data_IF_430853823543
#
_entry.id   IF_430853823543
#
_cell.length_a   1.000
_cell.length_b   1.000
_cell.length_c   1.000
_cell.angle_alpha   90.00
_cell.angle_beta   90.00
_cell.angle_gamma   90.00
#
_symmetry.space_group_name_H-M   'P 1'
#
loop_
_entity.id
_entity.type
_entity.pdbx_description
1 polymer ?
#
# COMPACT_ATOMS: atom_id res chain seq x y z
N UNK A 1 1.30 -11.74 -19.60
CA UNK A 1 0.90 -12.30 -18.49
C UNK A 1 0.13 -12.49 -17.62
N UNK A 2 0.00 -13.92 -16.97
CA UNK A 2 -1.71 -14.73 -16.14
C UNK A 2 -1.68 -13.65 -14.90
N UNK A 3 -0.33 -13.14 -13.98
CA UNK A 3 -0.12 -12.92 -12.82
C UNK A 3 -1.34 -11.98 -13.15
N UNK A 4 -1.55 -10.94 -13.59
CA UNK A 4 -2.05 -9.63 -13.90
C UNK A 4 -3.05 -9.78 -14.51
N UNK A 5 -4.20 -10.47 -15.22
CA UNK A 5 -5.43 -10.63 -15.30
C UNK A 5 -6.08 -10.76 -14.28
N UNK A 6 -5.69 -10.93 -13.12
CA UNK A 6 -6.51 -11.25 -11.60
C UNK A 6 -6.88 -9.87 -11.28
N UNK A 7 -5.98 -8.55 -11.37
CA UNK A 7 -6.50 -6.94 -11.20
C UNK A 7 -7.47 -6.75 -12.06
N UNK A 8 -7.55 -6.85 -13.80
CA UNK A 8 -7.75 -6.35 -14.60
C UNK A 8 -9.09 -5.91 -14.11
N UNK A 9 -9.26 -4.49 -14.26
CA UNK A 9 -10.90 -3.39 -14.03
C UNK A 9 -10.50 -3.24 -12.57
N UNK A 10 -9.64 -3.68 -11.38
CA UNK A 10 -9.97 -3.42 -10.22
C UNK A 10 -9.03 -1.73 -10.07
N UNK A 11 -9.15 -1.23 -9.19
CA UNK A 11 -8.55 -0.20 -8.42
C UNK A 11 -7.19 -0.49 -8.13
N UNK A 12 -6.82 -1.47 -8.20
CA UNK A 12 -5.61 -2.14 -7.34
C UNK A 12 -4.29 -3.60 -8.43
N UNK A 13 -3.32 -3.40 -8.30
CA UNK A 13 -2.44 -4.67 -8.25
C UNK A 13 -2.77 -5.47 -6.89
N UNK A 14 -2.58 -6.99 -7.26
CA UNK A 14 -2.56 -7.74 -6.03
C UNK A 14 -1.58 -8.62 -6.10
N UNK A 15 -0.70 -8.89 -5.12
CA UNK A 15 0.10 -10.06 -5.06
C UNK A 15 -0.13 -10.70 -3.67
N UNK A 16 0.53 -11.96 -3.36
CA UNK A 16 0.32 -12.44 -2.33
C UNK A 16 1.66 -12.40 -1.37
N UNK A 17 2.13 -12.54 -0.35
CA UNK A 17 3.32 -12.37 0.63
C UNK A 17 3.05 -13.05 1.49
N UNK A 18 3.26 -14.38 2.30
CA UNK A 18 3.64 -14.90 2.89
C UNK A 18 2.22 -15.43 3.46
N UNK A 19 1.13 -15.33 2.53
CA UNK A 19 -0.04 -15.77 2.91
C UNK A 19 -1.18 -14.94 2.41
N UNK A 20 -0.29 -13.34 2.76
CA UNK A 20 -1.20 -12.07 2.91
C UNK A 20 -1.48 -11.30 1.24
N UNK A 21 -2.57 -11.21 1.36
CA UNK A 21 -2.94 -10.21 -0.03
C UNK A 21 -2.57 -8.88 0.15
N UNK A 22 -1.62 -8.27 -0.58
CA UNK A 22 -0.87 -6.73 -0.31
C UNK A 22 -1.88 -6.03 -1.69
N UNK A 23 -2.61 -5.62 -2.00
CA UNK A 23 -2.75 -4.48 -2.88
C UNK A 23 -2.06 -3.17 -3.01
N UNK A 24 -2.29 -2.92 -4.60
CA UNK A 24 -1.56 -1.72 -4.72
C UNK A 24 -2.02 -0.74 -5.93
N UNK A 25 -2.68 0.61 -5.50
CA UNK A 25 -3.59 1.28 -5.85
C UNK A 25 -2.98 1.64 -7.42
N UNK A 26 -4.21 2.04 -8.20
CA UNK A 26 -3.15 1.94 -9.71
C UNK A 26 -3.18 3.64 -10.29
N UNK A 27 -3.47 4.27 -9.49
CA UNK A 27 -3.53 5.77 -9.32
C UNK A 27 -4.24 6.58 -8.32
N UNK A 28 -4.48 8.03 -8.68
CA UNK A 28 -4.95 8.69 -7.51
C UNK A 28 -6.47 8.56 -6.80
N UNK A 29 -7.07 8.22 -8.19
CA UNK A 29 -8.45 7.82 -7.79
C UNK A 29 -8.60 6.15 -7.45
N UNK A 30 -7.74 5.55 -7.78
CA UNK A 30 -7.85 4.11 -7.27
C UNK A 30 -7.37 3.95 -5.77
N UNK A 31 -6.19 4.87 -5.57
CA UNK A 31 -5.85 4.78 -4.53
C UNK A 31 -7.04 5.39 -2.96
N UNK A 32 -7.53 6.15 -3.56
CA UNK A 32 -8.98 6.53 -2.66
C UNK A 32 -9.90 5.21 -2.98
N UNK A 33 -10.20 4.69 -3.84
CA UNK A 33 -11.12 4.21 -3.79
C UNK A 33 -10.47 2.49 -3.06
N UNK A 34 -9.36 2.04 -3.51
CA UNK A 34 -8.69 1.00 -2.49
C UNK A 34 -8.76 1.29 -0.39
N UNK A 35 -8.53 2.64 -0.26
CA UNK A 35 -8.49 2.85 1.17
C UNK A 35 -9.82 3.01 1.56
N UNK A 36 -10.69 3.64 0.86
CA UNK A 36 -12.15 3.97 1.44
C UNK A 36 -12.80 2.81 1.61
N UNK A 37 -12.73 2.37 0.12
CA UNK A 37 -14.04 1.57 -0.27
C UNK A 37 -13.83 -0.05 -0.08
N UNK A 38 -12.72 -0.50 -0.53
CA UNK A 38 -12.32 -1.65 -0.50
C UNK A 38 -11.55 -2.29 0.84
N UNK A 39 -10.41 -1.45 1.14
CA UNK A 39 -9.79 -1.46 2.60
C UNK A 39 -10.96 -2.16 3.85
N UNK A 40 -10.52 -2.49 4.59
CA UNK A 40 -10.73 -2.89 5.93
C UNK A 40 -10.27 -2.07 7.00
N UNK A 41 -10.64 -2.07 8.35
CA UNK A 41 -10.39 -0.92 9.27
C UNK A 41 -9.02 -1.45 9.92
N UNK A 42 -9.30 -2.79 9.89
CA UNK A 42 -8.02 -3.45 10.57
C UNK A 42 -6.54 -4.01 9.40
N UNK A 43 -6.92 -3.42 8.24
CA UNK A 43 -5.80 -3.57 7.34
C UNK A 43 -4.86 -2.89 7.25
N UNK A 44 -3.55 -2.71 7.02
CA UNK A 44 -2.39 -2.14 7.38
C UNK A 44 -2.36 -1.45 5.81
N UNK A 45 -2.07 0.52 5.63
CA UNK A 45 -2.03 0.98 5.06
C UNK A 45 -0.91 1.63 4.90
N UNK A 46 0.21 1.56 3.75
CA UNK A 46 1.26 1.90 3.28
C UNK A 46 1.91 3.21 2.22
N UNK A 47 2.00 4.20 2.36
CA UNK A 47 2.68 5.30 1.44
C UNK A 47 4.13 5.75 1.83
N UNK A 48 4.58 6.32 0.78
CA UNK A 48 5.65 6.78 0.85
C UNK A 48 5.66 8.25 1.84
N UNK A 49 6.51 8.85 2.63
CA UNK A 49 6.98 9.97 3.13
C UNK A 49 7.06 10.98 2.76
N UNK A 50 7.36 12.21 2.91
CA UNK A 50 8.52 13.45 2.50
C UNK A 50 7.45 13.33 1.45
N UNK A 51 6.27 14.07 1.26
CA UNK A 51 5.48 14.16 0.35
C UNK A 51 5.06 13.75 -1.41
N UNK A 52 6.05 12.66 -1.55
CA UNK A 52 6.44 12.37 -2.68
C UNK A 52 4.92 11.45 -2.90
N UNK A 53 4.37 11.72 -4.60
CA UNK A 53 3.62 10.85 -4.94
C UNK A 53 3.73 9.70 -5.43
N UNK A 54 2.34 8.37 -4.89
CA UNK A 54 2.53 7.07 -5.13
C UNK A 54 1.49 6.28 -4.79
N UNK A 55 1.52 4.97 -5.32
CA UNK A 55 0.44 4.16 -4.80
C UNK A 55 0.16 4.00 -3.01
N UNK A 56 -1.28 4.19 -2.67
CA UNK A 56 -1.16 3.35 -1.36
C UNK A 56 -1.27 2.07 -1.50
N UNK A 57 -0.87 1.43 -0.54
CA UNK A 57 -0.44 0.05 -0.64
C UNK A 57 -1.21 -0.51 0.44
N UNK A 58 -2.26 -1.77 0.56
CA UNK A 58 -2.61 -2.00 1.65
C UNK A 58 -2.23 -3.40 1.84
N UNK A 59 -2.04 -3.95 3.10
CA UNK A 59 -2.01 -5.08 3.18
C UNK A 59 -3.48 -5.99 4.40
N UNK A 60 -3.90 -6.62 3.26
CA UNK A 60 -5.74 -7.14 3.71
C UNK A 60 -5.15 -8.16 5.11
N UNK A 61 -6.11 -7.87 6.11
CA UNK A 61 -6.01 -8.38 7.31
C UNK A 61 -7.17 -9.31 7.78
N UNK A 62 -7.68 -9.89 7.26
CA UNK A 62 -8.66 -10.63 7.49
C UNK A 62 -9.19 -11.16 8.70
N UNK A 63 -8.00 -11.58 9.53
CA UNK A 63 -8.22 -12.48 10.83
C UNK A 63 -8.01 -11.32 12.10
N UNK A 64 -7.92 -10.08 11.55
CA UNK A 64 -7.37 -8.71 12.08
C UNK A 64 -6.64 -8.84 13.58
N UNK A 65 -5.36 -9.60 12.97
CA UNK A 65 -3.87 -9.61 13.75
C UNK A 65 -3.95 -8.30 14.19
N UNK A 66 -3.33 -8.46 15.63
CA UNK A 66 -2.81 -7.26 16.34
C UNK A 66 -1.63 -6.82 15.66
N UNK A 67 -0.62 -7.74 15.48
CA UNK A 67 0.64 -7.86 14.72
C UNK A 67 0.71 -8.31 13.31
N UNK A 68 1.34 -7.90 12.02
CA UNK A 68 0.98 -8.51 10.91
C UNK A 68 3.06 -8.90 11.06
N UNK A 69 3.41 -9.75 10.43
CA UNK A 69 4.51 -9.98 10.60
C UNK A 69 5.82 -9.36 9.74
N UNK A 70 6.79 -8.62 10.40
CA UNK A 70 7.87 -7.82 10.27
C UNK A 70 8.12 -8.07 8.38
N UNK A 71 8.06 -9.48 8.08
CA UNK A 71 8.60 -9.49 6.46
C UNK A 71 7.42 -9.25 5.67
N UNK A 72 6.61 -9.36 6.05
CA UNK A 72 5.27 -8.67 5.25
C UNK A 72 4.84 -7.63 4.93
N UNK A 73 5.61 -6.62 6.25
CA UNK A 73 5.61 -5.23 6.24
C UNK A 73 6.50 -4.62 5.26
N UNK A 74 7.67 -4.72 5.51
CA UNK A 74 8.68 -4.94 4.93
C UNK A 74 8.28 -4.95 3.77
N UNK A 75 7.94 -5.69 3.01
CA UNK A 75 7.91 -5.69 1.39
C UNK A 75 6.44 -5.51 0.92
N UNK A 76 5.27 -4.97 1.95
CA UNK A 76 4.89 -3.89 1.12
C UNK A 76 5.59 -2.65 1.14
N UNK A 77 6.31 -2.44 2.26
CA UNK A 77 6.88 -0.38 1.90
C UNK A 77 7.67 -1.20 0.63
N UNK A 78 8.69 -2.14 0.21
CA UNK A 78 8.95 -2.16 -0.66
C UNK A 78 8.32 -1.71 -1.94
N UNK A 79 7.54 -2.25 -1.64
CA UNK A 79 6.33 -2.00 -3.35
C UNK A 79 5.67 -0.30 -3.44
N UNK A 80 5.34 -0.02 -1.98
CA UNK A 80 4.85 1.28 -2.12
C UNK A 80 6.41 2.40 -2.76
N UNK A 81 7.33 1.85 -1.67
CA UNK A 81 8.50 2.59 -2.36
C UNK A 81 8.54 2.32 -4.17
N UNK A 82 8.63 1.54 -4.35
CA UNK A 82 8.21 1.42 -6.16
C UNK A 82 7.83 1.90 -6.87
N UNK A 83 6.75 1.87 -6.98
CA UNK A 83 5.27 2.24 -6.97
C UNK A 83 5.24 3.91 -6.75
N UNK A 84 6.49 4.72 -6.44
CA UNK A 84 6.08 5.74 -6.24
C UNK A 84 7.04 6.83 -7.10
N UNK A 85 7.26 8.00 -6.60
CA UNK A 85 7.71 9.18 -7.41
C UNK A 85 9.42 9.29 -6.85
N UNK A 86 9.71 8.20 -5.30
CA UNK A 86 11.07 8.54 -4.85
C UNK A 86 11.47 7.38 -5.16
N UNK A 87 11.01 6.19 -5.90
CA UNK A 87 11.68 5.48 -6.43
C UNK A 87 13.17 5.17 -7.02
N UNK A 88 13.73 6.23 -7.25
CA UNK A 88 14.96 6.51 -8.09
C UNK A 88 16.03 7.08 -6.65
N UNK A 89 15.58 7.26 -5.90
CA UNK A 89 16.06 8.06 -4.55
C UNK A 89 16.75 7.17 -3.00
N UNK A 90 17.18 5.87 -3.85
CA UNK A 90 17.76 4.93 -2.84
C UNK A 90 16.98 4.57 -1.55
N UNK A 91 17.32 4.93 -0.53
CA UNK A 91 16.35 4.33 0.87
C UNK A 91 15.57 4.95 0.64
N UNK A 92 13.94 4.62 0.66
CA UNK A 92 12.96 5.50 0.65
C UNK A 92 12.16 5.63 2.24
N UNK A 93 12.01 6.46 2.69
CA UNK A 93 10.95 6.32 4.40
C UNK A 93 9.93 5.97 3.64
N UNK A 94 9.00 4.73 3.89
CA UNK A 94 7.32 4.90 4.04
C UNK A 94 6.65 4.95 5.43
N UNK A 95 5.54 5.35 5.42
CA UNK A 95 4.58 5.13 6.47
C UNK A 95 3.93 3.88 6.37
N UNK A 96 3.48 3.76 7.67
CA UNK A 96 2.68 2.82 7.95
C UNK A 96 1.45 3.12 9.21
N UNK A 97 0.42 2.84 8.79
CA UNK A 97 -0.48 2.43 9.47
C UNK A 97 -1.60 1.83 9.56
N UNK A 98 -2.72 1.74 10.54
CA UNK A 98 -4.28 1.08 10.43
C UNK A 98 -4.89 1.89 9.15
N UNK A 99 -5.53 0.97 8.69
CA UNK A 99 -6.49 1.92 7.51
C UNK A 99 -7.84 2.58 8.39
N UNK A 100 -8.02 2.22 9.30
CA UNK A 100 -8.72 3.05 10.87
C UNK A 100 -7.77 4.54 10.84
N UNK A 101 -6.33 4.53 11.03
CA UNK A 101 -6.14 6.06 10.81
C UNK A 101 -5.79 6.86 9.92
N UNK A 102 -6.33 6.14 8.80
CA UNK A 102 -5.90 6.91 7.00
C UNK A 102 -7.62 7.90 7.03
N UNK A 103 -7.53 9.52 6.97
CA UNK A 103 -8.75 9.95 6.82
C UNK A 103 -8.77 10.62 5.27
N UNK A 104 -9.65 11.12 5.17
CA UNK A 104 -10.15 12.50 4.19
C UNK A 104 -10.65 13.86 4.27
N UNK A 105 -9.34 14.58 4.25
CA UNK A 105 -10.19 15.98 4.28
C UNK A 105 -11.17 16.44 3.24
N UNK A 106 -12.74 17.02 3.47
CA UNK A 106 -13.33 17.09 3.03
C UNK A 106 -12.43 18.47 2.19
N UNK A 107 -13.47 17.76 0.75
CA UNK A 107 -13.06 18.38 -1.08
C UNK A 107 -10.92 18.24 -0.58
N UNK A 108 -10.58 17.29 -0.24
CA UNK A 108 -9.41 16.44 -0.66
C UNK A 108 -8.91 16.69 -2.00
N UNK A 109 -8.24 16.75 -2.88
CA UNK A 109 -7.92 16.37 -3.92
C UNK A 109 -7.94 14.53 -4.08
N UNK A 110 -8.04 13.67 -5.04
CA UNK A 110 -7.74 12.37 -4.90
C UNK A 110 -6.56 12.02 -4.95
N UNK A 111 -6.56 10.94 -3.90
CA UNK A 111 -5.05 10.55 -3.24
C UNK A 111 -4.34 11.00 -2.69
N UNK A 112 -5.10 12.19 -1.47
CA UNK A 112 -4.66 12.93 -0.70
C UNK A 112 -4.92 12.84 0.66
N UNK A 113 -4.48 12.11 1.91
CA UNK A 113 -5.02 11.69 3.18
C UNK A 113 -4.92 12.61 4.27
N UNK A 114 -5.06 12.43 5.47
CA UNK A 114 -4.21 12.77 6.50
C UNK A 114 -4.20 11.63 7.43
N UNK A 115 -2.66 11.38 7.85
CA UNK A 115 -2.59 10.40 9.10
C UNK A 115 -2.85 10.49 10.58
N UNK A 116 -3.68 9.92 10.97
CA UNK A 116 -3.70 9.99 12.60
C UNK A 116 -2.69 10.25 13.23
N UNK A 117 -2.02 8.63 12.75
CA UNK A 117 -0.64 8.12 13.57
C UNK A 117 0.13 7.32 12.84
N UNK A 118 1.21 6.89 12.45
CA UNK A 118 1.70 6.27 11.76
C UNK A 118 3.19 5.80 12.43
N UNK A 119 4.08 4.50 12.11
CA UNK A 119 5.33 4.23 12.21
C UNK A 119 5.98 4.30 11.11
N UNK A 120 7.57 4.62 10.81
CA UNK A 120 8.23 4.92 9.68
C UNK A 120 8.85 3.46 9.37
N UNK A 121 9.23 3.32 8.38
CA UNK A 121 10.09 1.70 7.63
C UNK A 121 11.25 2.51 6.48
N UNK A 122 12.06 1.98 6.51
CA UNK A 122 12.93 2.60 5.82
C UNK A 122 13.29 1.53 5.23
N UNK A 123 13.24 1.59 3.55
CA UNK A 123 13.67 0.19 2.52
C UNK A 123 14.01 1.11 1.35
N UNK A 124 14.78 -0.29 0.53
CA UNK A 124 14.91 0.16 -0.91
C UNK A 124 13.73 -0.65 -2.10
N UNK A 125 13.75 0.17 -2.61
CA UNK A 125 12.61 -0.10 -3.65
C UNK A 125 12.65 -1.42 -4.14
N UNK A 126 11.44 -1.88 -4.55
CA UNK A 126 11.81 -3.62 -5.13
C UNK A 126 10.46 -3.90 -5.95
N UNK A 127 10.52 -3.82 -7.31
CA UNK A 127 9.65 -4.43 -7.89
C UNK A 127 8.49 -5.68 -7.62
N UNK A 128 7.55 -5.72 -8.14
CA UNK A 128 6.42 -6.89 -7.72
C UNK A 128 7.42 -7.98 -8.29
N UNK A 129 7.57 -9.28 -8.02
CA UNK A 129 7.99 -10.49 -8.40
C UNK A 129 7.17 -11.26 -9.29
N UNK A 130 7.33 -11.68 -10.15
CA UNK A 130 6.18 -12.36 -10.27
C UNK A 130 5.82 -13.93 -9.77
N UNK A 131 6.51 -14.47 -9.03
CA UNK A 131 6.23 -15.32 -8.52
C UNK A 131 4.93 -14.84 -7.21
N UNK A 132 5.44 -13.69 -6.74
CA UNK A 132 4.19 -12.82 -5.45
C UNK A 132 2.69 -12.84 -6.43
N UNK A 133 2.90 -12.74 -7.45
CA UNK A 133 1.58 -12.42 -8.26
C UNK A 133 0.34 -13.34 -7.82
N UNK A 134 -0.71 -12.82 -7.74
CA UNK A 134 -1.79 -13.70 -7.07
C UNK A 134 -2.95 -13.70 -8.49
#
# INVERSE_FOLDING_TARGET
>A
MKALVASKGKPYRSVIVEGFEILIGKGDEENDRLTFEVAERDDLWLHVGGGAAGSHVVIRNPEKLDVVGKDVVRRAAELAAWHSKAREGGRVEVHVCRVSDVTKRRGAPAGEVMLRRWDRLRVYPRPIDPAEAS
#
